data_IF_271590656973
#
_entry.id   IF_271590656973
#
_cell.length_a   1.000
_cell.length_b   1.000
_cell.length_c   1.000
_cell.angle_alpha   90.00
_cell.angle_beta   90.00
_cell.angle_gamma   90.00
#
_symmetry.space_group_name_H-M   'P 1'
#
loop_
_entity.id
_entity.type
_entity.pdbx_description
1 polymer ?
#
# COMPACT_ATOMS: atom_id res chain seq x y z
N UNK A 1 -57.97 27.75 -13.37
CA UNK A 1 -57.96 26.24 -13.73
C UNK A 1 -57.67 25.27 -15.09
N UNK A 2 -56.67 24.80 -14.78
CA UNK A 2 -56.26 24.49 -16.18
C UNK A 2 -56.89 22.96 -16.80
N UNK A 3 -57.53 23.60 -17.95
CA UNK A 3 -58.09 22.24 -18.64
C UNK A 3 -56.80 21.49 -19.63
N UNK A 4 -57.18 20.36 -19.40
CA UNK A 4 -56.31 19.15 -20.48
C UNK A 4 -56.46 17.87 -21.45
N UNK A 5 -56.34 17.85 -22.32
CA UNK A 5 -57.26 16.71 -22.90
C UNK A 5 -56.97 15.32 -22.28
N UNK A 6 -58.09 14.52 -22.70
CA UNK A 6 -58.12 13.26 -22.16
C UNK A 6 -56.77 12.71 -21.97
N UNK A 7 -56.18 12.47 -23.33
CA UNK A 7 -54.91 11.94 -23.19
C UNK A 7 -53.38 12.51 -21.96
N UNK A 8 -53.61 13.89 -22.24
CA UNK A 8 -52.88 14.41 -21.04
C UNK A 8 -53.33 14.28 -19.87
N UNK A 9 -54.63 14.39 -19.00
CA UNK A 9 -55.09 13.71 -18.06
C UNK A 9 -54.37 12.25 -17.74
N UNK A 10 -54.72 11.48 -18.69
CA UNK A 10 -54.37 10.11 -18.77
C UNK A 10 -52.91 10.19 -18.03
N UNK A 11 -52.43 10.88 -19.03
CA UNK A 11 -50.61 10.47 -18.41
C UNK A 11 -50.72 11.25 -16.70
N UNK A 12 -51.03 12.35 -16.60
CA UNK A 12 -50.87 13.01 -15.08
C UNK A 12 -51.74 12.01 -14.11
N UNK A 13 -52.63 11.71 -14.29
CA UNK A 13 -53.02 10.31 -13.56
C UNK A 13 -52.67 8.76 -13.24
N UNK A 14 -51.66 8.48 -14.55
CA UNK A 14 -51.45 7.01 -14.58
C UNK A 14 -52.70 5.78 -14.63
N UNK A 15 -53.47 6.75 -15.51
CA UNK A 15 -54.44 5.88 -15.99
C UNK A 15 -55.13 5.56 -16.82
N UNK A 16 -55.44 4.41 -17.88
CA UNK A 16 -55.82 4.14 -19.28
C UNK A 16 -56.56 5.18 -19.52
N UNK A 17 -57.12 5.45 -20.76
CA UNK A 17 -57.91 6.30 -21.12
C UNK A 17 -59.48 5.91 -20.94
N UNK A 18 -59.00 4.71 -21.31
CA UNK A 18 -60.42 4.10 -20.90
C UNK A 18 -61.03 3.90 -19.15
N UNK A 19 -59.94 4.05 -18.16
CA UNK A 19 -60.60 4.20 -17.18
C UNK A 19 -61.47 5.59 -16.95
N UNK A 20 -60.23 6.80 -17.53
CA UNK A 20 -60.92 8.23 -17.68
C UNK A 20 -62.58 8.38 -18.58
N UNK A 21 -62.76 7.51 -19.62
CA UNK A 21 -63.65 7.89 -20.23
C UNK A 21 -64.96 7.02 -19.34
N UNK A 22 -64.42 5.77 -18.77
CA UNK A 22 -65.38 5.02 -17.86
C UNK A 22 -65.63 5.96 -16.41
N UNK A 23 -65.02 7.07 -16.14
CA UNK A 23 -65.31 7.71 -15.03
C UNK A 23 -66.17 8.93 -15.31
N UNK A 24 -65.91 9.17 -16.24
CA UNK A 24 -66.80 10.57 -17.03
C UNK A 24 -67.98 10.05 -17.37
N UNK A 25 -68.34 8.29 -17.57
CA UNK A 25 -69.49 7.95 -18.38
C UNK A 25 -70.32 7.77 -16.58
N UNK A 26 -69.25 7.13 -15.51
CA UNK A 26 -69.96 7.10 -14.44
C UNK A 26 -69.92 8.49 -13.23
N UNK A 27 -69.79 9.86 -13.50
CA UNK A 27 -69.89 10.46 -13.28
C UNK A 27 -69.28 11.46 -12.08
N UNK A 28 -68.16 10.71 -12.03
CA UNK A 28 -66.48 10.97 -11.05
C UNK A 28 -66.01 12.43 -11.36
N UNK A 29 -66.00 12.36 -12.79
CA UNK A 29 -65.21 13.22 -13.31
C UNK A 29 -66.29 13.46 -14.36
N UNK A 30 -66.39 15.46 -14.46
CA UNK A 30 -67.00 16.34 -15.18
C UNK A 30 -66.30 16.53 -16.53
N UNK A 31 -66.92 16.37 -17.71
CA UNK A 31 -66.01 17.12 -18.92
C UNK A 31 -66.43 18.48 -19.79
N UNK A 32 -65.71 18.93 -19.72
CA UNK A 32 -66.19 20.40 -20.37
C UNK A 32 -65.81 19.86 -22.35
N UNK A 33 -66.82 20.41 -23.12
CA UNK A 33 -66.33 20.21 -24.35
C UNK A 33 -66.15 21.80 -24.79
N UNK A 34 -64.87 21.46 -25.69
CA UNK A 34 -64.54 23.30 -26.60
C UNK A 34 -65.22 23.25 -27.52
N UNK A 35 -65.56 24.59 -28.17
CA UNK A 35 -66.62 25.09 -29.24
C UNK A 35 -66.07 24.02 -30.66
N UNK A 36 -64.65 23.75 -31.02
CA UNK A 36 -63.85 22.91 -31.61
C UNK A 36 -64.61 21.78 -31.75
N UNK A 37 -65.19 20.85 -30.82
CA UNK A 37 -65.66 19.81 -30.60
C UNK A 37 -64.51 18.22 -29.37
N UNK A 38 -63.17 19.36 -28.48
CA UNK A 38 -62.13 18.23 -28.25
C UNK A 38 -63.27 18.21 -26.74
N UNK A 39 -63.00 17.06 -25.96
CA UNK A 39 -62.94 16.60 -24.43
C UNK A 39 -62.13 17.40 -24.08
N UNK A 40 -62.22 17.96 -22.90
CA UNK A 40 -61.43 18.22 -21.91
C UNK A 40 -61.48 18.05 -20.56
N UNK A 41 -60.92 17.63 -19.76
CA UNK A 41 -61.18 17.65 -18.25
C UNK A 41 -60.07 18.79 -17.36
N UNK A 42 -60.89 19.14 -16.67
CA UNK A 42 -59.99 20.26 -15.40
C UNK A 42 -58.98 19.34 -14.73
N UNK A 43 -57.95 19.95 -14.26
CA UNK A 43 -56.90 19.41 -13.56
C UNK A 43 -57.22 19.52 -12.06
N UNK A 44 -58.13 20.17 -11.53
CA UNK A 44 -58.81 20.09 -10.15
C UNK A 44 -60.15 18.81 -10.30
N UNK A 45 -60.62 18.63 -11.00
CA UNK A 45 -61.46 17.40 -11.74
C UNK A 45 -60.74 16.06 -10.85
N UNK A 46 -59.65 16.20 -11.92
CA UNK A 46 -58.57 14.93 -11.53
C UNK A 46 -57.99 15.07 -10.16
N UNK A 47 -57.32 16.14 -9.57
CA UNK A 47 -57.04 16.03 -8.68
C UNK A 47 -57.86 15.67 -7.14
N UNK A 48 -59.48 16.09 -7.36
CA UNK A 48 -60.59 15.68 -6.75
C UNK A 48 -60.21 13.94 -6.44
N UNK A 49 -60.62 13.73 -7.83
CA UNK A 49 -60.93 11.84 -8.01
C UNK A 49 -59.74 10.97 -7.57
N UNK A 50 -58.61 11.81 -8.23
CA UNK A 50 -57.30 10.84 -7.93
C UNK A 50 -56.42 11.09 -7.05
N UNK A 51 -56.71 12.15 -6.15
CA UNK A 51 -55.85 12.64 -5.82
C UNK A 51 -54.07 13.29 -6.49
N UNK A 52 -53.44 12.97 -6.48
CA UNK A 52 -52.16 13.38 -7.24
C UNK A 52 -52.40 13.35 -8.46
N UNK A 53 -51.70 14.05 -9.02
CA UNK A 53 -50.86 14.46 -10.79
C UNK A 53 -49.63 14.11 -10.49
N UNK A 54 -49.09 13.32 -11.64
CA UNK A 54 -48.08 13.20 -12.01
C UNK A 54 -47.32 14.04 -12.58
N UNK A 55 -46.65 15.05 -13.08
CA UNK A 55 -45.69 15.62 -13.89
C UNK A 55 -44.60 14.92 -14.06
N UNK A 56 -44.12 14.24 -15.25
CA UNK A 56 -43.44 13.58 -15.95
C UNK A 56 -41.55 13.69 -15.56
N UNK A 57 -42.09 14.49 -14.78
CA UNK A 57 -40.75 15.05 -14.04
C UNK A 57 -39.90 14.77 -13.23
N UNK A 58 -41.08 14.62 -11.70
CA UNK A 58 -40.66 13.78 -10.52
C UNK A 58 -40.38 12.82 -10.23
N UNK A 59 -40.45 11.79 -11.38
CA UNK A 59 -39.92 10.28 -10.89
C UNK A 59 -39.08 10.16 -11.27
N UNK A 60 -38.14 11.13 -12.49
CA UNK A 60 -37.17 10.56 -13.36
C UNK A 60 -35.92 11.68 -12.60
N UNK A 61 -36.03 12.55 -11.79
CA UNK A 61 -35.14 13.53 -10.70
C UNK A 61 -34.98 12.69 -9.99
N UNK A 62 -35.54 11.86 -8.94
CA UNK A 62 -35.25 11.39 -7.86
C UNK A 62 -34.69 9.88 -7.76
N UNK A 63 -34.63 9.10 -9.10
CA UNK A 63 -34.02 8.03 -8.98
C UNK A 63 -32.95 8.26 -9.88
N UNK A 64 -32.70 9.17 -10.33
CA UNK A 64 -31.21 9.67 -11.02
C UNK A 64 -30.41 10.04 -9.66
N UNK A 65 -30.62 10.97 -9.09
CA UNK A 65 -30.20 11.28 -7.86
C UNK A 65 -29.78 10.53 -6.54
N UNK A 66 -30.91 9.40 -6.59
CA UNK A 66 -30.28 8.30 -5.76
C UNK A 66 -29.35 7.14 -6.47
N UNK A 67 -29.15 6.96 -7.57
CA UNK A 67 -28.81 6.31 -8.58
C UNK A 67 -27.04 7.16 -8.23
N UNK A 68 -27.00 8.74 -8.37
CA UNK A 68 -25.87 9.42 -7.97
C UNK A 68 -25.23 8.87 -6.71
N UNK A 69 -25.87 9.11 -5.67
CA UNK A 69 -25.79 9.18 -4.31
C UNK A 69 -24.96 7.78 -4.41
N UNK A 70 -25.55 6.72 -4.73
CA UNK A 70 -25.84 5.18 -5.03
C UNK A 70 -24.27 5.12 -5.45
N UNK A 71 -23.75 5.79 -6.53
CA UNK A 71 -22.47 5.33 -7.60
C UNK A 71 -21.43 6.10 -6.66
N UNK A 72 -21.56 7.23 -5.99
CA UNK A 72 -20.67 7.61 -4.96
C UNK A 72 -20.18 6.84 -3.84
N UNK A 73 -21.40 6.62 -3.33
CA UNK A 73 -20.75 5.45 -2.05
C UNK A 73 -20.17 4.14 -2.61
N UNK A 74 -20.77 3.78 -4.06
CA UNK A 74 -19.57 2.38 -4.50
C UNK A 74 -18.23 2.55 -4.85
N UNK A 75 -17.98 3.80 -5.38
CA UNK A 75 -17.07 4.71 -5.44
C UNK A 75 -15.77 4.63 -4.42
N UNK A 76 -16.52 5.32 -2.99
CA UNK A 76 -16.11 5.65 -2.22
C UNK A 76 -14.85 4.03 -1.19
N UNK A 77 -16.23 3.04 -2.08
CA UNK A 77 -16.11 2.19 -1.08
C UNK A 77 -15.05 1.17 -1.81
N UNK A 78 -15.19 1.10 -3.28
CA UNK A 78 -13.89 0.69 -3.69
C UNK A 78 -12.65 1.06 -3.47
N UNK A 79 -12.31 3.03 -3.54
CA UNK A 79 -11.49 3.20 -3.38
C UNK A 79 -10.54 2.92 -1.98
N UNK A 80 -11.27 2.89 -0.82
CA UNK A 80 -11.11 1.69 0.21
C UNK A 80 -10.32 0.57 0.22
N UNK A 81 -11.22 -0.47 -0.30
CA UNK A 81 -10.72 -1.44 -0.66
C UNK A 81 -9.27 -1.92 -1.48
N UNK A 82 -9.36 -1.35 -2.15
CA UNK A 82 -7.67 -0.87 -3.25
C UNK A 82 -6.48 -0.52 -1.95
N UNK A 83 -7.10 0.89 -1.47
CA UNK A 83 -6.13 1.16 -0.49
C UNK A 83 -6.11 -0.12 0.91
N UNK A 84 -6.93 -1.39 1.13
CA UNK A 84 -6.96 -2.27 2.44
C UNK A 84 -5.77 -2.91 1.68
N UNK A 85 -6.28 -3.41 0.49
CA UNK A 85 -5.20 -4.34 -0.54
C UNK A 85 -4.14 -3.65 -0.44
N UNK A 86 -3.57 -2.36 -0.97
CA UNK A 86 -1.93 -2.24 -0.86
C UNK A 86 -1.51 -2.26 0.45
N UNK A 87 -2.08 -2.15 1.46
CA UNK A 87 -1.72 -2.05 3.04
C UNK A 87 -1.56 -3.45 3.05
N UNK A 88 -2.17 -4.54 2.89
CA UNK A 88 -2.07 -6.22 3.13
C UNK A 88 -0.98 -6.47 2.36
N UNK A 89 -0.64 -6.04 1.02
CA UNK A 89 0.32 -6.49 0.33
C UNK A 89 2.03 -5.90 0.72
N UNK A 90 2.03 -4.84 1.55
CA UNK A 90 2.99 -4.00 2.49
C UNK A 90 2.90 -4.57 3.89
N UNK A 91 2.63 -5.04 4.39
CA UNK A 91 1.90 -5.74 5.55
C UNK A 91 2.87 -7.07 5.23
N UNK A 92 2.90 -8.40 3.71
CA UNK A 92 3.11 -9.61 3.64
C UNK A 92 4.63 -9.21 3.16
N UNK A 93 4.70 -8.47 3.00
CA UNK A 93 6.21 -8.02 2.32
C UNK A 93 7.08 -7.64 3.38
N UNK A 94 6.55 -6.96 4.38
CA UNK A 94 7.68 -6.15 5.29
C UNK A 94 7.85 -8.06 6.75
N UNK A 95 6.74 -8.49 6.39
CA UNK A 95 6.39 -10.13 7.47
C UNK A 95 7.52 -10.78 6.53
N UNK A 96 7.50 -10.86 5.35
CA UNK A 96 8.53 -11.75 4.44
C UNK A 96 10.19 -11.20 4.75
N UNK A 97 10.02 -10.10 4.97
CA UNK A 97 11.92 -9.74 5.13
C UNK A 97 11.96 -9.96 6.50
N UNK A 98 11.02 -9.74 7.64
CA UNK A 98 11.33 -10.21 9.04
C UNK A 98 11.74 -11.54 9.33
N UNK A 99 11.09 -12.41 8.73
CA UNK A 99 11.03 -14.37 8.75
C UNK A 99 12.17 -14.45 8.01
N UNK A 100 12.49 -13.64 6.67
CA UNK A 100 14.02 -13.65 6.13
C UNK A 100 15.20 -13.52 6.90
N UNK A 101 14.90 -12.14 7.77
CA UNK A 101 16.16 -11.67 8.14
C UNK A 101 16.63 -12.64 9.69
N UNK A 102 15.25 -13.18 10.44
CA UNK A 102 15.21 -14.07 11.40
C UNK A 102 15.91 -15.27 11.34
N UNK A 103 15.97 -15.71 10.00
CA UNK A 103 16.30 -16.98 9.52
C UNK A 103 17.65 -16.70 8.80
N UNK A 104 18.03 -15.53 8.26
CA UNK A 104 19.42 -15.45 8.32
C UNK A 104 20.28 -15.97 9.23
N UNK A 105 20.02 -14.53 10.71
CA UNK A 105 20.44 -14.77 12.02
C UNK A 105 20.41 -15.87 12.96
N UNK A 106 19.54 -16.50 12.72
CA UNK A 106 19.73 -17.89 12.93
C UNK A 106 20.86 -18.68 12.42
N UNK A 107 20.68 -18.87 11.42
CA UNK A 107 21.79 -19.74 10.20
C UNK A 107 23.28 -19.07 10.71
N UNK A 108 23.12 -17.83 10.98
CA UNK A 108 24.56 -17.36 11.33
C UNK A 108 25.27 -17.83 12.68
N UNK A 109 24.45 -18.05 14.14
CA UNK A 109 24.48 -18.21 14.87
C UNK A 109 24.75 -19.44 15.32
N UNK A 110 23.99 -20.65 14.29
CA UNK A 110 24.10 -21.99 14.07
C UNK A 110 25.76 -22.17 13.28
N UNK A 111 26.87 -21.60 12.42
CA UNK A 111 27.83 -21.07 12.07
C UNK A 111 28.75 -21.01 12.94
N UNK A 112 28.30 -19.79 14.07
CA UNK A 112 28.85 -19.53 15.29
C UNK A 112 29.09 -20.75 16.09
N UNK A 113 27.76 -21.46 16.38
CA UNK A 113 27.80 -22.79 17.05
C UNK A 113 29.25 -23.48 17.08
N UNK A 114 28.94 -24.66 15.23
CA UNK A 114 29.95 -24.94 14.45
C UNK A 114 31.25 -24.92 15.23
N UNK A 115 31.99 -23.72 14.87
CA UNK A 115 33.17 -23.10 15.17
C UNK A 115 33.60 -23.62 16.61
N UNK A 116 32.29 -22.49 16.99
CA UNK A 116 33.04 -22.98 18.80
C UNK A 116 33.04 -24.11 19.21
N UNK A 117 31.94 -25.24 19.03
CA UNK A 117 32.28 -27.35 18.68
C UNK A 117 33.58 -27.48 18.55
N UNK A 118 33.79 -27.11 17.20
CA UNK A 118 35.43 -27.14 16.40
C UNK A 118 36.36 -27.22 17.10
N UNK A 119 36.37 -25.46 17.94
CA UNK A 119 37.60 -25.02 18.80
C UNK A 119 37.57 -26.02 20.40
N UNK A 120 36.25 -26.26 20.97
CA UNK A 120 36.27 -26.85 22.13
C UNK A 120 36.84 -27.93 21.98
N UNK A 121 36.23 -29.08 20.76
CA UNK A 121 37.09 -30.27 20.43
C UNK A 121 38.48 -30.58 20.25
N UNK A 122 39.22 -28.98 19.31
CA UNK A 122 40.73 -28.79 19.84
C UNK A 122 41.39 -28.56 21.31
N UNK A 123 40.79 -27.77 21.63
CA UNK A 123 40.91 -27.55 22.71
C UNK A 123 40.83 -28.67 24.23
N UNK A 124 39.57 -29.27 24.32
CA UNK A 124 40.13 -30.87 24.88
C UNK A 124 41.12 -31.79 24.38
N UNK A 125 41.29 -31.75 23.16
CA UNK A 125 42.34 -32.61 22.54
C UNK A 125 43.71 -32.45 23.06
N UNK A 126 44.04 -30.74 22.86
CA UNK A 126 45.37 -30.46 23.42
C UNK A 126 45.52 -30.50 24.77
N UNK A 127 44.53 -30.74 25.99
CA UNK A 127 44.48 -30.83 26.81
C UNK A 127 45.28 -32.31 27.02
N UNK A 128 44.65 -33.34 26.63
CA UNK A 128 44.78 -34.40 26.63
C UNK A 128 45.94 -35.02 26.23
N UNK A 129 46.49 -34.29 25.34
CA UNK A 129 47.87 -34.80 25.05
C UNK A 129 48.89 -33.99 25.84
N UNK A 130 48.42 -32.78 26.96
CA UNK A 130 49.09 -31.93 27.90
C UNK A 130 49.45 -32.77 28.85
N UNK A 131 48.18 -33.39 29.26
CA UNK A 131 48.08 -34.48 30.04
C UNK A 131 48.57 -35.79 30.23
N UNK A 132 49.17 -36.24 28.85
CA UNK A 132 49.78 -36.85 28.66
C UNK A 132 51.24 -37.19 28.40
N UNK A 133 51.68 -35.70 28.87
CA UNK A 133 53.30 -35.39 28.44
C UNK A 133 53.70 -34.57 29.44
N UNK A 134 53.68 -34.14 30.82
CA UNK A 134 54.39 -34.20 31.67
C UNK A 134 55.96 -33.72 32.20
N UNK A 135 56.65 -34.20 31.28
CA UNK A 135 58.37 -34.47 31.53
C UNK A 135 59.04 -33.92 30.33
N UNK A 136 58.39 -32.80 29.53
CA UNK A 136 59.44 -32.19 28.73
C UNK A 136 59.65 -30.34 29.11
N UNK A 137 59.38 -30.13 29.87
CA UNK A 137 59.21 -28.64 30.03
C UNK A 137 60.85 -28.45 31.34
N UNK A 138 60.97 -29.43 31.57
CA UNK A 138 62.18 -29.83 33.07
C UNK A 138 63.39 -30.09 32.66
N UNK A 139 63.76 -30.77 31.20
CA UNK A 139 65.06 -30.98 30.73
C UNK A 139 65.66 -30.12 30.29
N UNK A 140 65.15 -28.92 29.69
CA UNK A 140 65.37 -27.60 28.53
C UNK A 140 66.11 -26.63 29.52
N UNK A 141 65.45 -26.48 30.65
CA UNK A 141 66.07 -25.61 31.84
C UNK A 141 67.64 -25.82 32.44
N UNK A 142 68.38 -26.97 31.91
CA UNK A 142 69.22 -27.64 33.04
C UNK A 142 70.15 -27.66 32.23
N UNK A 143 70.66 -27.55 30.88
CA UNK A 143 71.85 -28.01 30.34
C UNK A 143 72.35 -26.61 29.53
N UNK A 144 71.64 -25.32 29.71
CA UNK A 144 72.11 -24.14 29.07
C UNK A 144 72.95 -23.17 29.92
N UNK A 145 73.80 -23.88 31.20
CA UNK A 145 74.27 -22.91 32.29
C UNK A 145 75.82 -23.24 32.66
N UNK A 146 77.20 -23.53 31.80
CA UNK A 146 78.38 -23.10 32.34
C UNK A 146 78.86 -21.90 31.76
N UNK A 147 80.05 -21.58 32.33
CA UNK A 147 80.64 -19.81 32.06
C UNK A 147 81.95 -19.27 30.87
N UNK A 148 81.22 -18.60 30.26
CA UNK A 148 82.56 -17.80 30.04
C UNK A 148 82.45 -16.17 30.43
N UNK A 149 82.74 -15.74 31.06
CA UNK A 149 83.52 -14.75 31.08
C UNK A 149 84.39 -14.41 30.04
N UNK A 150 84.50 -12.87 29.60
CA UNK A 150 85.46 -12.28 29.67
C UNK A 150 84.74 -10.81 29.09
N UNK A 151 85.74 -9.78 29.63
CA UNK A 151 84.86 -8.19 29.43
C UNK A 151 85.70 -7.55 28.26
N UNK A 152 84.98 -6.07 27.98
CA UNK A 152 85.42 -5.00 27.00
C UNK A 152 85.18 -5.26 25.56
N UNK A 153 84.55 -3.74 25.32
CA UNK A 153 84.65 -2.49 25.73
C UNK A 153 84.42 -1.73 24.84
N UNK A 154 83.70 -0.65 24.54
CA UNK A 154 83.70 0.90 23.35
C UNK A 154 83.05 0.95 22.38
N UNK A 155 81.87 1.29 22.15
CA UNK A 155 81.91 3.29 21.59
C UNK A 155 82.02 2.90 19.84
N UNK A 156 80.77 3.41 19.19
CA UNK A 156 80.83 4.42 18.85
C UNK A 156 79.89 4.45 17.96
N UNK A 157 78.57 5.01 17.85
CA UNK A 157 77.89 6.29 16.65
C UNK A 157 77.82 5.75 15.50
N UNK A 158 76.22 6.03 15.05
CA UNK A 158 75.33 6.69 14.34
C UNK A 158 76.05 7.20 13.04
N UNK A 159 75.00 7.60 11.89
CA UNK A 159 73.59 7.59 11.50
C UNK A 159 73.34 6.99 9.98
N UNK A 160 71.90 7.30 9.68
CA UNK A 160 71.45 7.57 8.51
C UNK A 160 69.85 7.25 8.63
N UNK A 161 68.93 8.74 8.30
CA UNK A 161 68.04 8.95 7.73
C UNK A 161 67.69 8.72 6.57
N UNK A 162 67.10 9.18 5.37
CA UNK A 162 65.28 8.82 5.76
C UNK A 162 64.41 8.87 4.27
N UNK A 163 63.53 8.97 4.09
CA UNK A 163 62.87 9.63 2.63
C UNK A 163 61.96 8.12 2.09
N UNK A 164 60.61 8.50 1.66
CA UNK A 164 60.01 9.28 0.64
C UNK A 164 58.62 9.27 0.94
N UNK A 165 57.92 9.87 1.31
CA UNK A 165 56.75 11.16 0.37
C UNK A 165 55.84 9.73 -0.21
N UNK A 166 54.37 10.16 -0.32
CA UNK A 166 53.71 11.78 -0.98
C UNK A 166 52.36 12.02 -0.82
N UNK A 167 51.62 12.72 -0.31
CA UNK A 167 50.58 13.03 -0.75
C UNK A 167 49.87 13.37 -2.07
N UNK A 168 48.74 13.51 -2.33
CA UNK A 168 47.79 14.20 -2.53
C UNK A 168 46.95 13.81 -3.72
N UNK A 169 45.55 13.66 -3.59
CA UNK A 169 45.34 14.70 -4.13
C UNK A 169 43.28 15.25 -3.51
N UNK A 170 43.01 16.08 -3.90
CA UNK A 170 41.55 16.65 -3.47
C UNK A 170 41.18 16.51 -4.32
N UNK A 171 39.77 17.14 -4.66
CA UNK A 171 38.85 17.64 -4.78
C UNK A 171 37.60 17.66 -5.52
N UNK A 172 36.16 17.13 -5.31
CA UNK A 172 34.96 17.85 -5.80
C UNK A 172 34.51 17.26 -7.12
N UNK A 173 32.41 17.28 -7.25
CA UNK A 173 32.04 18.22 -7.12
C UNK A 173 30.36 17.64 -7.14
N UNK A 174 29.55 18.24 -6.65
CA UNK A 174 28.34 18.63 -6.83
C UNK A 174 27.18 17.72 -6.25
N UNK A 175 26.12 18.28 -5.53
CA UNK A 175 24.80 18.36 -5.51
C UNK A 175 24.06 17.53 -6.48
N UNK A 176 22.67 16.58 -6.16
CA UNK A 176 21.88 17.78 -5.96
C UNK A 176 20.33 16.56 -5.35
N UNK A 177 19.82 16.97 -4.92
CA UNK A 177 18.40 16.70 -4.94
C UNK A 177 17.50 17.68 -5.81
N UNK A 178 16.63 17.22 -6.70
CA UNK A 178 14.98 16.39 -6.26
C UNK A 178 14.27 15.15 -6.45
N UNK A 179 13.41 14.77 -6.58
CA UNK A 179 12.04 14.79 -7.45
C UNK A 179 12.01 15.15 -8.49
N UNK A 180 11.22 14.40 -9.65
CA UNK A 180 10.04 14.12 -10.11
C UNK A 180 9.91 13.89 -11.57
N UNK A 181 8.73 12.85 -11.70
CA UNK A 181 8.37 12.40 -12.87
C UNK A 181 7.29 13.50 -13.82
N UNK A 182 7.28 13.03 -14.95
CA UNK A 182 6.55 13.83 -16.39
C UNK A 182 6.41 13.12 -17.65
N UNK A 183 5.16 12.13 -17.82
CA UNK A 183 5.27 12.03 -19.04
C UNK A 183 6.21 12.08 -20.34
N UNK A 184 6.11 11.18 -21.27
CA UNK A 184 5.27 11.36 -22.36
C UNK A 184 4.42 10.45 -23.22
N UNK A 185 2.72 11.52 -23.06
CA UNK A 185 1.87 11.25 -24.18
C UNK A 185 2.17 11.59 -25.66
N UNK A 186 2.42 10.44 -26.77
CA UNK A 186 1.51 11.06 -27.83
C UNK A 186 0.48 10.82 -28.22
N UNK A 187 -0.53 11.81 -28.61
CA UNK A 187 -1.78 11.59 -28.87
C UNK A 187 -1.14 12.01 -30.26
N UNK A 188 -2.37 10.99 -31.27
CA UNK A 188 -2.68 11.48 -32.81
C UNK A 188 -2.36 12.62 -33.73
N UNK A 189 -2.00 12.73 -34.70
CA UNK A 189 -2.47 13.26 -36.00
C UNK A 189 -2.06 12.31 -37.02
#
# INVERSE_FOLDING_TARGET
MALVSITEAAKLVRRNRSTLYRDIERGRLSKTITPEGETQIDTAELLRAYGRLYSGDEENGDDVAQARTRIAILEERTRSLERALQLEAELRRVKDQVTNELRARLADKDNVIKVLESKVLFLEYDKEVEALQPERQDKESKEARAPQEDLSGKQSREPAVPVERAASTVAKTSAEEPVKAADPTPADE
#
